data_IF_623618051287
#
_entry.id   IF_623618051287
#
_cell.length_a   1.000
_cell.length_b   1.000
_cell.length_c   1.000
_cell.angle_alpha   90.00
_cell.angle_beta   90.00
_cell.angle_gamma   90.00
#
_symmetry.space_group_name_H-M   'P 1'
#
loop_
_entity.id
_entity.type
_entity.pdbx_description
1 polymer ?
#
# COMPACT_ATOMS: atom_id res chain seq x y z
N UNK A 1 17.58 -3.08 24.32
CA UNK A 1 16.13 -2.61 25.25
C UNK A 1 16.06 -1.42 25.49
N UNK A 2 16.77 -0.53 25.74
CA UNK A 2 16.66 0.92 25.88
C UNK A 2 15.61 2.22 24.99
N UNK A 3 15.65 1.51 23.59
CA UNK A 3 14.67 2.07 22.56
C UNK A 3 13.24 1.44 22.53
N UNK A 4 12.82 0.37 23.18
CA UNK A 4 11.51 0.40 23.51
C UNK A 4 10.80 0.91 23.84
N UNK A 5 11.49 1.43 25.61
CA UNK A 5 10.50 2.40 26.45
C UNK A 5 10.39 3.35 25.57
N UNK A 6 11.46 4.66 25.47
CA UNK A 6 11.43 5.45 24.55
C UNK A 6 9.80 5.56 23.74
N UNK A 7 9.95 4.49 22.59
CA UNK A 7 9.28 4.74 21.72
C UNK A 7 7.63 4.61 23.15
N UNK A 8 7.35 3.73 23.53
CA UNK A 8 6.39 3.66 24.71
C UNK A 8 6.09 4.86 25.15
N UNK A 9 6.52 5.40 25.81
CA UNK A 9 6.47 7.02 26.55
C UNK A 9 6.40 8.18 25.03
N UNK A 10 6.44 7.43 24.15
CA UNK A 10 6.14 8.69 22.94
C UNK A 10 5.16 8.35 23.03
N UNK A 11 4.47 6.60 22.70
CA UNK A 11 2.89 6.64 22.29
C UNK A 11 2.20 6.96 23.51
N UNK A 12 2.42 6.99 24.62
CA UNK A 12 1.60 7.83 26.12
C UNK A 12 1.49 8.77 25.68
N UNK A 13 2.62 9.88 25.73
CA UNK A 13 2.06 10.92 25.12
C UNK A 13 1.52 11.92 23.95
N UNK A 14 1.35 10.61 23.07
CA UNK A 14 0.31 10.93 21.82
C UNK A 14 -0.79 11.12 22.37
N UNK A 15 -1.30 9.79 23.47
CA UNK A 15 -2.74 9.51 24.25
C UNK A 15 -3.16 10.75 24.94
N UNK A 16 -2.12 11.02 25.70
CA UNK A 16 -2.41 12.55 26.18
C UNK A 16 -2.86 13.42 25.83
N UNK A 17 -2.25 14.11 24.46
CA UNK A 17 -2.29 14.67 23.75
C UNK A 17 -3.76 14.60 22.48
N UNK A 18 -4.72 13.49 22.84
CA UNK A 18 -5.98 13.00 22.49
C UNK A 18 -5.61 12.33 20.98
N UNK A 19 -4.37 11.38 20.58
CA UNK A 19 -4.13 10.85 19.60
C UNK A 19 -4.06 9.68 20.10
N UNK A 20 -5.11 8.85 19.31
CA UNK A 20 -5.25 6.86 19.70
C UNK A 20 -4.39 6.55 18.66
N UNK A 21 -3.65 6.05 19.08
CA UNK A 21 -2.79 4.72 18.29
C UNK A 21 -2.86 3.53 18.69
N UNK A 22 -3.94 2.94 17.99
CA UNK A 22 -4.69 1.36 18.35
C UNK A 22 -3.91 0.81 18.35
N UNK A 23 -2.60 0.80 19.77
CA UNK A 23 -1.54 -0.08 19.90
C UNK A 23 -1.94 -1.60 20.90
N UNK A 24 -1.68 -2.72 20.63
CA UNK A 24 -2.03 -3.54 21.68
C UNK A 24 -0.75 -4.18 22.20
N UNK A 25 -0.83 -4.57 23.68
CA UNK A 25 0.84 -5.02 24.29
C UNK A 25 0.34 -6.44 24.67
N UNK A 26 1.23 -7.16 24.18
CA UNK A 26 0.68 -8.99 24.65
C UNK A 26 2.47 -9.44 25.27
N UNK A 27 2.80 -10.10 26.43
CA UNK A 27 4.51 -10.57 26.35
C UNK A 27 4.99 -9.87 25.93
N UNK A 28 5.02 -8.63 26.41
CA UNK A 28 6.58 -7.74 25.81
C UNK A 28 6.76 -7.86 24.20
N UNK A 29 5.61 -8.28 23.82
CA UNK A 29 5.47 -7.42 22.19
C UNK A 29 4.93 -6.25 22.02
N UNK A 30 4.76 -4.88 20.88
CA UNK A 30 3.99 -4.31 20.93
C UNK A 30 3.57 -4.80 19.12
N UNK A 31 2.21 -4.60 19.04
CA UNK A 31 1.36 -4.96 18.18
C UNK A 31 0.45 -4.07 18.04
N UNK A 32 0.10 -3.42 16.48
CA UNK A 32 -1.27 -2.69 15.42
C UNK A 32 -2.47 -3.17 16.21
N UNK A 33 -3.80 -2.90 16.38
CA UNK A 33 -5.05 -3.13 16.17
C UNK A 33 -5.24 -2.47 14.54
N UNK A 34 -5.53 -3.78 13.65
CA UNK A 34 -5.53 -3.71 12.34
C UNK A 34 -6.67 -3.28 12.30
N UNK A 35 -7.79 -3.65 13.23
CA UNK A 35 -9.57 -3.34 12.87
C UNK A 35 -9.65 -1.38 13.20
N UNK A 36 -8.76 -1.20 13.58
CA UNK A 36 -9.51 0.62 13.43
C UNK A 36 -7.96 1.38 12.53
N UNK A 37 -7.83 0.64 11.57
CA UNK A 37 -6.61 1.43 10.95
C UNK A 37 -7.12 0.72 9.89
N UNK A 38 -6.73 1.87 8.60
CA UNK A 38 -7.36 2.21 7.39
C UNK A 38 -5.68 1.51 6.64
N UNK A 39 -5.75 0.60 5.60
CA UNK A 39 -4.56 0.42 4.94
C UNK A 39 -5.15 0.39 3.64
N UNK A 40 -4.09 1.49 2.77
CA UNK A 40 -4.04 1.08 1.16
C UNK A 40 -3.49 0.13 0.53
N UNK A 41 -2.57 -0.53 1.15
CA UNK A 41 -2.11 -1.95 0.90
C UNK A 41 -2.78 -2.98 1.06
N UNK A 42 -3.98 -3.02 2.40
CA UNK A 42 -4.93 -4.23 1.95
C UNK A 42 -6.11 -3.94 1.42
N UNK A 43 -6.55 -2.89 0.97
CA UNK A 43 -7.59 -1.97 0.52
C UNK A 43 -6.53 -2.77 -1.42
N UNK A 44 -5.85 -2.76 -1.63
CA UNK A 44 -5.06 -3.53 -2.78
C UNK A 44 -5.35 -4.57 -3.31
N UNK A 45 -4.95 -5.17 -2.05
CA UNK A 45 -4.77 -6.36 -2.28
C UNK A 45 -6.30 -7.33 -2.06
N UNK A 46 -7.16 -6.79 -1.64
CA UNK A 46 -8.80 -6.71 -2.05
C UNK A 46 -9.27 -6.91 -3.53
N UNK A 47 -8.98 -6.03 -4.02
CA UNK A 47 -8.78 -5.57 -5.14
C UNK A 47 -8.58 -6.34 -6.17
N UNK A 48 -7.00 -6.48 -6.21
CA UNK A 48 -6.18 -7.53 -6.69
C UNK A 48 -6.87 -9.03 -6.44
N UNK A 49 -7.23 -9.13 -5.52
CA UNK A 49 -8.00 -10.61 -5.48
C UNK A 49 -9.00 -10.80 -6.03
N UNK A 50 -9.86 -9.56 -6.59
CA UNK A 50 -11.73 -9.70 -6.98
C UNK A 50 -11.25 -8.74 -8.79
N UNK A 51 -9.80 -8.99 -8.85
CA UNK A 51 -9.75 -8.72 -10.16
C UNK A 51 -10.43 -8.86 -11.60
N UNK A 52 -11.00 -9.65 -11.44
CA UNK A 52 -12.50 -9.90 -12.58
C UNK A 52 -13.20 -8.81 -13.08
N UNK A 53 -13.44 -7.90 -11.92
CA UNK A 53 -14.24 -6.65 -12.15
C UNK A 53 -13.79 -5.68 -12.34
N UNK A 54 -13.70 -5.38 -13.84
CA UNK A 54 -12.69 -3.98 -14.22
C UNK A 54 -13.05 -2.72 -13.57
N UNK A 55 -13.83 -2.56 -12.57
CA UNK A 55 -14.24 -1.53 -11.70
C UNK A 55 -12.56 -1.91 -10.30
N UNK A 56 -12.78 -2.86 -9.80
CA UNK A 56 -11.92 -3.16 -8.92
C UNK A 56 -10.31 -3.10 -9.38
N UNK A 57 -9.61 -2.87 -10.73
CA UNK A 57 -8.91 -3.18 -11.29
C UNK A 57 -8.60 -1.25 -11.57
N UNK A 58 -9.15 -0.87 -11.84
CA UNK A 58 -9.03 0.57 -11.78
C UNK A 58 -8.69 1.06 -10.66
N UNK A 59 -9.85 0.87 -9.07
CA UNK A 59 -9.50 1.22 -8.35
C UNK A 59 -7.85 1.14 -7.59
N UNK A 60 -7.63 0.00 -7.81
CA UNK A 60 -5.97 -1.06 -7.69
C UNK A 60 -5.24 0.07 -7.82
N UNK A 61 -5.39 0.61 -9.50
CA UNK A 61 -4.15 1.37 -10.62
C UNK A 61 -4.04 2.83 -9.57
N UNK A 62 -5.29 2.88 -8.80
CA UNK A 62 -5.73 4.34 -8.88
C UNK A 62 -4.32 4.59 -7.06
N UNK A 63 -5.02 3.50 -6.03
CA UNK A 63 -4.40 3.41 -4.87
C UNK A 63 -2.85 3.16 -5.07
N UNK A 64 -2.25 2.44 -6.35
CA UNK A 64 -0.73 2.53 -6.23
C UNK A 64 -0.15 3.79 -6.94
N UNK A 65 0.24 5.10 -5.75
CA UNK A 65 0.44 5.88 -6.27
C UNK A 65 2.54 6.05 -6.70
N UNK A 66 3.21 4.86 -6.40
CA UNK A 66 4.27 4.73 -6.34
C UNK A 66 5.12 3.33 -5.34
N UNK A 67 6.26 3.22 -5.41
CA UNK A 67 7.19 2.39 -4.81
C UNK A 67 6.66 2.53 -3.47
N UNK A 68 6.11 0.72 -3.04
CA UNK A 68 5.84 0.73 -1.66
C UNK A 68 6.75 1.12 -0.47
N UNK A 69 6.67 2.07 0.00
CA UNK A 69 7.02 2.60 1.22
C UNK A 69 8.71 3.32 1.42
N UNK A 70 8.73 3.88 -0.14
CA UNK A 70 9.55 4.89 -0.93
C UNK A 70 10.70 5.15 -0.08
N UNK A 71 12.38 5.31 0.22
CA UNK A 71 13.03 5.92 0.25
C UNK A 71 13.19 5.10 2.18
N UNK A 72 12.41 3.88 2.44
CA UNK A 72 12.91 3.10 3.18
C UNK A 72 13.88 2.29 3.21
N UNK A 73 15.01 2.14 4.07
CA UNK A 73 16.44 2.17 3.44
C UNK A 73 16.66 0.45 3.76
N UNK A 74 15.36 -0.46 3.78
CA UNK A 74 15.23 -1.80 4.54
C UNK A 74 14.99 -2.82 3.57
N UNK A 75 16.14 -4.05 3.25
CA UNK A 75 16.13 -4.66 2.33
C UNK A 75 15.08 -5.55 2.14
N UNK A 76 14.21 -5.86 3.09
CA UNK A 76 13.20 -6.79 3.23
C UNK A 76 12.04 -6.16 2.73
N UNK A 77 12.03 -4.61 2.07
CA UNK A 77 10.69 -4.06 1.31
C UNK A 77 11.16 -4.40 -0.05
N UNK A 78 12.12 -4.74 -0.88
CA UNK A 78 12.26 -4.90 -2.11
C UNK A 78 11.61 -6.13 -2.59
N UNK A 79 10.97 -6.94 -1.90
CA UNK A 79 10.58 -8.27 -2.49
C UNK A 79 8.99 -7.54 -2.56
N UNK A 80 8.23 -6.75 -1.22
CA UNK A 80 7.09 -6.43 -1.27
C UNK A 80 6.75 -5.46 -2.70
N UNK A 81 8.30 -4.24 -3.02
CA UNK A 81 8.24 -3.59 -3.86
C UNK A 81 7.73 -3.92 -5.30
N UNK A 82 8.64 -5.15 -5.26
CA UNK A 82 8.48 -5.80 -7.28
C UNK A 82 7.18 -6.49 -6.72
N UNK A 83 6.65 -6.90 -5.86
CA UNK A 83 4.89 -7.96 -5.61
C UNK A 83 4.22 -6.97 -6.25
N UNK A 84 3.62 -5.25 -5.64
CA UNK A 84 3.29 -4.38 -5.88
C UNK A 84 3.21 -3.77 -7.59
N UNK A 85 4.38 -3.39 -7.75
CA UNK A 85 5.22 -3.08 -9.21
C UNK A 85 4.42 -3.53 -10.55
N UNK A 86 4.44 -4.83 -10.22
CA UNK A 86 4.32 -6.18 -10.76
C UNK A 86 2.90 -6.79 -11.01
N UNK A 87 2.16 -6.51 -10.02
CA UNK A 87 0.79 -6.39 -9.71
C UNK A 87 -0.28 -5.23 -10.43
N UNK A 88 0.52 -4.06 -10.00
CA UNK A 88 0.10 -2.94 -10.50
C UNK A 88 0.25 -2.92 -11.81
N UNK A 89 1.40 -3.80 -12.97
CA UNK A 89 1.36 -3.73 -14.27
C UNK A 89 0.72 -4.36 -14.79
N UNK A 90 0.03 -5.61 -14.32
CA UNK A 90 -0.92 -6.62 -14.65
C UNK A 90 -2.08 -5.89 -14.77
N UNK A 91 -2.59 -5.44 -14.19
CA UNK A 91 -4.18 -4.71 -13.65
C UNK A 91 -4.05 -3.57 -15.17
N UNK A 92 -3.18 -2.68 -15.59
CA UNK A 92 -2.92 -1.24 -16.08
C UNK A 92 -2.87 -1.98 -17.27
N UNK A 93 -2.33 -3.52 -18.05
CA UNK A 93 -2.61 -4.35 -19.44
C UNK A 93 -3.56 -4.82 -19.61
N UNK A 94 -4.42 -5.30 -18.41
CA UNK A 94 -6.02 -5.30 -18.09
C UNK A 94 -6.74 -4.53 -18.67
N UNK A 95 -6.41 -2.98 -18.30
CA UNK A 95 -7.10 -1.26 -18.13
C UNK A 95 -7.00 -1.77 -19.71
N UNK A 96 -5.65 -1.05 -20.19
CA UNK A 96 -5.17 -0.91 -21.57
C UNK A 96 -6.08 -1.85 -22.75
N UNK A 97 -6.04 -2.84 -22.64
CA UNK A 97 -6.79 -4.29 -23.33
C UNK A 97 -8.35 -4.00 -23.60
N UNK A 98 -9.39 -3.37 -22.09
CA UNK A 98 -10.91 -3.31 -22.12
C UNK A 98 -11.16 -1.38 -22.18
N UNK A 99 -10.14 -0.70 -22.25
CA UNK A 99 -10.34 0.55 -22.53
C UNK A 99 -10.58 1.21 -24.19
N UNK A 100 -12.15 1.80 -23.92
CA UNK A 100 -12.14 2.09 -25.23
C UNK A 100 -11.86 4.19 -25.35
N UNK A 101 -11.90 4.74 -24.40
CA UNK A 101 -11.89 5.84 -24.08
C UNK A 101 -10.46 6.21 -24.15
N UNK A 102 -9.60 6.72 -25.66
CA UNK A 102 -8.66 7.12 -25.33
C UNK A 102 -7.62 8.34 -24.66
N UNK A 103 -8.50 8.78 -23.49
CA UNK A 103 -7.69 9.97 -22.60
C UNK A 103 -7.36 9.15 -21.54
N UNK A 104 -8.37 7.85 -21.45
CA UNK A 104 -8.05 6.87 -19.86
C UNK A 104 -6.98 6.00 -20.50
N UNK A 105 -7.02 5.45 -21.62
CA UNK A 105 -5.99 4.76 -21.69
C UNK A 105 -4.48 5.13 -21.97
N UNK A 106 -4.55 6.97 -22.72
CA UNK A 106 -3.42 7.46 -22.77
C UNK A 106 -2.59 7.34 -21.29
N UNK A 107 -3.69 7.81 -20.22
CA UNK A 107 -3.42 7.72 -18.57
C UNK A 107 -2.66 6.33 -18.09
N UNK A 108 -3.69 5.31 -18.73
CA UNK A 108 -2.89 4.15 -18.56
C UNK A 108 -1.35 3.24 -18.67
N UNK A 109 -1.15 3.69 -20.18
CA UNK A 109 0.09 3.78 -20.76
C UNK A 109 1.10 4.22 -20.28
N UNK A 110 0.75 5.87 -19.83
CA UNK A 110 2.06 6.02 -19.32
C UNK A 110 2.36 5.47 -17.57
N UNK A 111 1.12 5.29 -16.97
CA UNK A 111 2.00 4.63 -15.85
C UNK A 111 2.32 3.25 -16.07
N UNK A 112 1.92 2.70 -17.29
CA UNK A 112 2.58 1.27 -16.86
C UNK A 112 3.91 1.80 -17.56
N UNK A 113 3.93 3.09 -18.36
CA UNK A 113 5.72 2.33 -18.81
C UNK A 113 6.56 3.56 -17.97
N UNK A 114 5.78 4.35 -16.52
CA UNK A 114 6.65 4.56 -15.57
C UNK A 114 6.91 3.37 -14.87
N UNK A 115 6.39 2.47 -14.83
CA UNK A 115 6.38 0.87 -13.85
C UNK A 115 7.26 0.41 -14.51
N UNK A 116 7.37 -0.02 -15.86
CA UNK A 116 8.55 -0.78 -16.54
C UNK A 116 9.69 -0.17 -17.25
N UNK A 117 9.48 1.07 -16.87
CA UNK A 117 11.30 1.93 -17.58
C UNK A 117 12.18 1.45 -16.21
N UNK A 118 13.48 0.85 -17.11
CA UNK A 118 14.40 0.31 -16.32
C UNK A 118 15.29 1.57 -15.88
#
# INVERSE_FOLDING_TARGET
>A
MYCLYKTLEWFKNLRQQGICIPLITQRGTLGLDISQVYSDLWEFDALYYNRSEIENCRRAVELYTGPTLAGAPYNWISAHEAHYELACAELLETLVRQCEETSQLNIYQKKLEIITEP
#
